data_IF_928129450399
#
_entry.id   IF_928129450399
#
_cell.length_a   1.000
_cell.length_b   1.000
_cell.length_c   1.000
_cell.angle_alpha   90.00
_cell.angle_beta   90.00
_cell.angle_gamma   90.00
#
_symmetry.space_group_name_H-M   'P 1'
#
loop_
_entity.id
_entity.type
_entity.pdbx_description
1 polymer ?
#
# COMPACT_ATOMS: atom_id res chain seq x y z
N UNK A 1 58.23 -41.37 -7.41
CA UNK A 1 57.98 -40.34 -6.36
C UNK A 1 57.57 -39.22 -6.76
N UNK A 2 56.44 -38.87 -5.70
CA UNK A 2 54.79 -38.29 -6.33
C UNK A 2 54.73 -36.78 -5.43
N UNK A 3 55.48 -36.14 -6.07
CA UNK A 3 54.85 -34.23 -5.23
C UNK A 3 52.84 -34.16 -5.83
N UNK A 4 52.55 -33.88 -4.95
CA UNK A 4 51.08 -33.43 -4.59
C UNK A 4 51.07 -32.08 -4.07
N UNK A 5 50.71 -31.69 -5.14
CA UNK A 5 50.51 -30.04 -5.21
C UNK A 5 49.29 -29.83 -4.45
N UNK A 6 49.25 -29.15 -3.45
CA UNK A 6 47.98 -28.73 -2.90
C UNK A 6 47.02 -27.20 -3.53
N UNK A 7 46.38 -26.87 -4.20
CA UNK A 7 45.51 -25.93 -4.59
C UNK A 7 45.10 -25.65 -3.51
N UNK A 8 45.31 -24.23 -2.84
CA UNK A 8 44.51 -23.88 -1.80
C UNK A 8 44.04 -22.58 -2.49
N UNK A 9 42.67 -23.20 -2.81
CA UNK A 9 41.76 -21.52 -2.83
C UNK A 9 41.44 -21.00 -1.78
N UNK A 10 42.37 -19.76 -2.00
CA UNK A 10 41.97 -18.54 -1.19
C UNK A 10 40.57 -18.20 -1.66
N UNK A 11 39.69 -18.04 -0.95
CA UNK A 11 38.41 -17.33 -1.65
C UNK A 11 38.53 -16.70 -1.01
N UNK A 12 39.37 -14.97 -1.46
CA UNK A 12 39.42 -13.69 -1.03
C UNK A 12 38.21 -13.46 -1.41
N UNK A 13 36.85 -13.44 -0.46
CA UNK A 13 35.73 -12.05 0.18
C UNK A 13 36.44 -10.60 -0.04
N UNK A 14 36.50 -10.65 -1.09
CA UNK A 14 36.63 -8.75 -1.14
C UNK A 14 35.00 -8.40 -0.95
N UNK A 15 34.99 -7.74 0.58
CA UNK A 15 33.56 -7.18 0.37
C UNK A 15 34.43 -5.50 -0.23
N UNK A 16 33.91 -5.43 -0.99
CA UNK A 16 33.70 -4.27 -1.73
C UNK A 16 32.30 -3.88 -1.43
N UNK A 17 32.65 -3.27 -0.32
CA UNK A 17 31.66 -2.13 0.57
C UNK A 17 31.76 -1.09 -0.62
N UNK A 18 31.01 -0.98 -1.07
CA UNK A 18 30.55 -0.24 -2.14
C UNK A 18 29.63 1.00 -1.07
N UNK A 19 30.34 2.11 -0.91
CA UNK A 19 29.51 3.30 0.11
C UNK A 19 28.23 3.68 -0.65
N UNK A 20 26.90 3.09 -0.39
CA UNK A 20 25.80 3.33 -1.02
C UNK A 20 25.80 5.04 -0.43
N UNK A 21 25.63 5.85 -1.62
CA UNK A 21 25.23 7.47 -1.25
C UNK A 21 23.37 6.98 -0.06
N UNK A 22 23.45 7.89 0.91
CA UNK A 22 22.13 7.71 1.65
C UNK A 22 21.06 8.71 1.55
N UNK A 23 20.27 8.91 1.51
CA UNK A 23 19.16 9.89 1.46
C UNK A 23 18.69 9.95 2.83
N UNK A 24 18.47 11.46 3.32
CA UNK A 24 17.50 11.23 4.12
C UNK A 24 15.98 11.57 3.99
N UNK A 25 15.08 10.47 4.55
CA UNK A 25 13.75 10.48 3.99
C UNK A 25 12.58 11.32 5.00
N UNK A 26 11.65 12.04 4.56
CA UNK A 26 11.01 13.10 5.27
C UNK A 26 10.26 12.09 5.70
N UNK A 27 8.95 12.42 6.99
CA UNK A 27 8.26 11.30 7.23
C UNK A 27 6.66 11.93 7.13
N UNK A 28 5.71 11.27 6.71
CA UNK A 28 4.23 11.53 6.61
C UNK A 28 3.36 11.68 7.80
N UNK A 29 3.34 10.27 8.36
CA UNK A 29 2.67 9.97 9.52
C UNK A 29 3.33 9.40 10.79
N UNK A 30 3.10 9.90 12.05
CA UNK A 30 3.26 9.13 13.39
C UNK A 30 2.02 8.62 13.93
N UNK A 31 2.46 7.19 14.92
CA UNK A 31 1.55 6.83 15.37
C UNK A 31 2.32 6.15 16.63
N UNK A 32 1.88 6.21 17.99
CA UNK A 32 2.28 5.51 19.06
C UNK A 32 1.35 5.02 20.02
N UNK A 33 2.13 3.49 20.88
CA UNK A 33 0.93 2.78 22.06
C UNK A 33 0.68 4.04 23.31
N UNK A 34 2.21 4.99 23.69
CA UNK A 34 1.84 5.63 24.41
C UNK A 34 2.32 6.92 23.99
N UNK A 35 1.74 8.18 24.82
CA UNK A 35 1.78 9.31 24.97
C UNK A 35 1.52 9.83 23.11
N UNK A 36 0.66 9.33 22.72
CA UNK A 36 0.41 9.11 21.03
C UNK A 36 0.60 11.08 20.75
N UNK A 37 -0.15 11.43 20.94
CA UNK A 37 -0.12 12.85 20.60
C UNK A 37 1.15 13.76 20.46
N UNK A 38 2.33 13.23 21.61
CA UNK A 38 3.85 13.73 21.28
C UNK A 38 4.36 13.11 20.15
N UNK A 39 3.87 11.86 19.95
CA UNK A 39 5.01 11.04 18.93
C UNK A 39 5.51 11.82 17.76
N UNK A 40 4.93 12.46 17.34
CA UNK A 40 5.64 13.55 16.25
C UNK A 40 7.19 14.25 16.54
N UNK A 41 6.98 14.62 18.24
CA UNK A 41 8.31 15.35 18.73
C UNK A 41 9.61 14.48 18.37
N UNK A 42 9.58 13.52 18.22
CA UNK A 42 10.59 12.80 17.63
C UNK A 42 11.10 12.97 16.65
N UNK A 43 10.25 13.70 15.88
CA UNK A 43 10.59 13.79 13.87
C UNK A 43 10.49 15.65 13.93
N UNK A 44 10.39 15.99 14.50
CA UNK A 44 10.03 18.09 14.70
C UNK A 44 11.78 18.38 14.28
N UNK A 45 12.48 18.22 14.18
CA UNK A 45 14.07 18.14 13.90
C UNK A 45 14.63 19.27 15.01
N UNK A 46 13.67 19.23 16.50
CA UNK A 46 13.90 20.23 17.62
C UNK A 46 14.32 19.23 18.96
N UNK A 47 15.63 18.88 19.18
CA UNK A 47 16.39 18.44 19.89
C UNK A 47 16.02 18.58 21.13
N UNK A 48 14.93 19.88 21.24
CA UNK A 48 14.70 20.44 22.93
C UNK A 48 13.16 19.39 23.41
N UNK A 49 12.53 19.11 22.34
CA UNK A 49 11.49 18.34 22.31
C UNK A 49 11.63 16.87 22.04
N UNK A 50 10.79 16.10 22.73
CA UNK A 50 10.75 14.65 23.27
C UNK A 50 9.51 13.56 22.86
N UNK A 51 9.67 12.51 22.41
CA UNK A 51 8.50 11.73 23.01
C UNK A 51 9.21 10.35 24.15
N UNK A 52 8.16 10.43 24.65
CA UNK A 52 8.93 9.79 26.31
C UNK A 52 7.45 8.84 26.11
N UNK A 53 8.32 7.34 26.59
CA UNK A 53 7.61 6.03 27.42
C UNK A 53 7.94 6.17 28.91
N UNK A 54 6.77 6.73 29.47
CA UNK A 54 7.08 6.75 31.01
C UNK A 54 7.13 5.32 31.69
N UNK A 55 7.71 5.46 32.64
CA UNK A 55 7.89 3.74 33.38
C UNK A 55 6.94 2.83 33.69
N UNK A 56 5.46 3.30 33.91
CA UNK A 56 4.34 2.69 34.16
C UNK A 56 3.68 1.86 32.80
N UNK A 57 4.19 2.37 31.62
CA UNK A 57 4.08 2.22 30.55
C UNK A 57 5.01 0.86 30.03
N UNK A 58 6.16 0.92 30.11
CA UNK A 58 7.36 -0.44 30.20
C UNK A 58 6.73 -1.13 30.42
N UNK A 59 5.67 -1.70 31.21
CA UNK A 59 4.91 -3.42 31.81
C UNK A 59 4.25 -3.93 30.67
N UNK A 60 3.97 -2.79 29.77
CA UNK A 60 3.65 -3.82 28.47
C UNK A 60 4.28 -3.13 27.22
N UNK A 61 4.36 -4.08 26.13
CA UNK A 61 4.89 -3.67 24.87
C UNK A 61 4.80 -2.33 24.65
N UNK A 62 5.67 -1.77 23.84
CA UNK A 62 5.46 -0.43 23.21
C UNK A 62 5.81 -0.69 22.40
N UNK A 63 5.18 0.88 21.57
CA UNK A 63 5.90 0.86 19.74
C UNK A 63 5.75 2.20 19.68
N UNK A 64 6.06 2.71 19.00
CA UNK A 64 6.33 3.95 17.77
C UNK A 64 6.65 3.62 16.31
N UNK A 65 5.49 3.77 15.47
CA UNK A 65 5.67 3.44 14.13
C UNK A 65 5.04 4.94 12.99
N UNK A 66 6.12 4.94 12.25
CA UNK A 66 5.97 5.74 11.27
C UNK A 66 5.96 5.28 9.96
N UNK A 67 5.63 6.28 8.87
CA UNK A 67 5.81 6.39 7.29
C UNK A 67 6.90 7.35 6.81
N UNK A 68 7.39 6.84 6.38
CA UNK A 68 8.03 7.81 5.03
C UNK A 68 7.53 8.14 4.02
N UNK A 69 8.20 9.58 3.95
CA UNK A 69 7.09 9.80 2.55
C UNK A 69 7.57 9.37 1.32
N UNK A 70 8.41 8.72 0.78
CA UNK A 70 8.99 7.89 -0.47
C UNK A 70 9.18 6.65 0.09
N UNK A 71 8.59 5.25 -0.32
CA UNK A 71 9.14 3.80 0.18
C UNK A 71 10.60 3.84 -0.81
N UNK A 72 11.46 3.32 0.34
CA UNK A 72 12.73 2.72 -0.10
C UNK A 72 12.92 1.39 0.69
N UNK A 73 14.39 1.90 0.19
CA UNK A 73 15.58 0.53 1.14
C UNK A 73 15.90 1.42 2.63
N UNK A 74 15.44 1.57 3.26
CA UNK A 74 15.49 2.13 4.22
C UNK A 74 16.79 1.19 5.22
N UNK A 75 17.77 1.85 5.71
CA UNK A 75 19.27 1.27 6.12
C UNK A 75 19.35 1.25 6.94
N UNK A 76 19.55 2.79 8.00
CA UNK A 76 20.25 3.20 9.08
C UNK A 76 18.37 4.36 9.65
N UNK A 77 18.99 4.29 10.95
CA UNK A 77 18.19 4.78 11.60
C UNK A 77 19.15 5.88 13.05
N UNK A 78 18.97 6.92 12.67
CA UNK A 78 19.75 7.76 14.00
C UNK A 78 18.67 8.47 14.51
N UNK A 79 18.67 7.84 15.69
CA UNK A 79 18.13 7.97 17.24
C UNK A 79 19.30 8.58 18.19
N UNK A 80 18.17 10.39 18.42
CA UNK A 80 18.84 10.46 19.29
C UNK A 80 18.15 10.12 20.66
N UNK A 81 18.88 9.79 21.69
CA UNK A 81 18.13 8.95 23.19
C UNK A 81 18.80 9.72 24.25
N UNK A 82 17.40 9.75 25.52
CA UNK A 82 18.17 9.31 26.62
C UNK A 82 17.26 8.97 27.72
N UNK A 83 17.87 8.19 28.71
CA UNK A 83 17.30 7.22 29.44
C UNK A 83 17.54 6.25 29.28
N UNK A 84 18.10 5.55 28.24
CA UNK A 84 18.78 4.33 27.85
C UNK A 84 20.17 4.53 27.07
N UNK A 85 21.07 3.43 27.42
CA UNK A 85 22.54 3.50 26.51
C UNK A 85 22.41 2.09 25.52
N UNK A 86 23.01 1.96 24.84
CA UNK A 86 23.07 1.31 23.49
C UNK A 86 23.08 -0.70 24.02
N UNK A 87 23.28 -0.97 25.03
CA UNK A 87 23.36 -1.88 25.65
C UNK A 87 21.73 -2.64 25.99
N UNK A 88 21.00 -1.91 26.75
CA UNK A 88 19.79 -2.02 26.98
C UNK A 88 18.91 -1.91 25.95
N UNK A 89 19.01 -0.85 24.62
CA UNK A 89 18.51 -0.47 23.78
C UNK A 89 18.85 -2.00 22.77
N UNK A 90 19.39 -2.45 23.11
CA UNK A 90 19.76 -3.78 21.90
C UNK A 90 18.79 -5.23 22.31
N UNK A 91 18.62 -5.24 23.87
CA UNK A 91 18.16 -6.31 24.57
C UNK A 91 16.43 -5.57 24.04
N UNK A 92 15.87 -4.56 24.18
CA UNK A 92 14.28 -4.52 24.05
C UNK A 92 13.48 -4.12 22.84
N UNK A 93 14.56 -3.40 21.68
CA UNK A 93 14.31 -3.21 20.65
C UNK A 93 14.15 -4.45 19.38
N UNK A 94 12.92 -4.63 19.08
CA UNK A 94 12.53 -4.52 17.23
C UNK A 94 12.31 -3.75 16.57
N UNK A 95 13.02 -3.77 15.69
CA UNK A 95 12.81 -3.02 14.29
C UNK A 95 11.96 -3.54 13.13
N UNK A 96 11.06 -2.99 12.76
CA UNK A 96 10.30 -3.92 11.50
C UNK A 96 10.42 -2.64 10.68
N UNK A 97 10.83 -3.31 8.99
CA UNK A 97 11.16 -2.10 7.90
C UNK A 97 9.41 -3.11 7.07
N UNK A 98 8.65 -2.20 6.89
CA UNK A 98 7.85 -2.69 5.90
C UNK A 98 6.74 -2.32 4.85
N UNK A 99 6.18 -2.43 3.75
CA UNK A 99 5.15 -2.17 2.78
C UNK A 99 3.84 -2.06 2.92
N UNK A 100 3.49 -2.99 3.92
CA UNK A 100 2.05 -3.39 4.26
C UNK A 100 1.99 -3.33 6.06
N UNK A 101 1.40 -2.24 6.56
CA UNK A 101 1.31 -1.95 8.33
C UNK A 101 0.34 -3.18 8.88
N UNK A 102 -0.51 -3.82 7.93
CA UNK A 102 -1.03 -4.86 8.57
C UNK A 102 0.10 -6.01 8.81
N UNK A 103 0.63 -6.45 8.08
CA UNK A 103 1.95 -7.58 7.90
C UNK A 103 3.29 -7.11 8.30
N UNK A 104 3.75 -6.99 9.17
CA UNK A 104 4.87 -6.46 10.02
C UNK A 104 6.17 -7.00 9.46
N UNK A 105 5.86 -9.12 8.97
CA UNK A 105 7.14 -9.42 8.67
C UNK A 105 7.52 -10.15 10.09
N UNK A 106 8.85 -10.53 9.61
CA UNK A 106 10.11 -10.80 11.31
C UNK A 106 11.06 -9.09 11.11
N UNK A 107 11.37 -9.23 12.33
CA UNK A 107 12.42 -7.41 12.67
C UNK A 107 13.74 -8.02 11.94
N UNK A 108 14.64 -6.63 11.64
CA UNK A 108 15.71 -6.47 10.86
C UNK A 108 16.53 -7.58 12.15
N UNK A 109 17.72 -7.52 11.66
CA UNK A 109 18.82 -8.14 12.51
C UNK A 109 19.64 -6.65 12.16
N UNK A 110 20.05 -6.05 13.53
CA UNK A 110 20.30 -4.35 13.45
C UNK A 110 21.94 -4.68 14.34
N UNK A 111 23.05 -3.57 13.65
CA UNK A 111 23.99 -3.30 15.09
C UNK A 111 23.78 -1.90 15.60
N UNK A 112 24.08 -1.61 16.34
CA UNK A 112 24.40 0.12 17.25
C UNK A 112 25.54 0.62 17.10
N UNK A 113 25.65 1.45 16.46
CA UNK A 113 27.03 2.15 16.19
C UNK A 113 26.88 3.93 16.77
N UNK A 114 27.72 4.85 17.84
CA UNK A 114 27.79 5.98 18.07
C UNK A 114 27.92 5.84 19.71
N UNK A 115 27.34 6.77 19.96
CA UNK A 115 27.54 7.03 21.91
C UNK A 115 25.92 6.90 22.32
N UNK A 116 25.53 6.99 23.40
CA UNK A 116 24.53 6.41 23.98
C UNK A 116 23.37 8.22 23.80
N UNK A 117 23.82 9.21 23.34
CA UNK A 117 22.86 10.14 22.94
C UNK A 117 22.80 10.12 22.03
N UNK A 118 23.60 9.75 21.22
CA UNK A 118 23.09 9.37 19.57
C UNK A 118 23.39 8.49 18.95
N UNK A 119 22.59 7.35 18.39
CA UNK A 119 22.75 5.42 18.29
C UNK A 119 22.37 5.96 16.65
N UNK A 120 23.10 5.29 16.35
CA UNK A 120 23.35 5.13 14.87
C UNK A 120 22.89 3.23 14.77
N UNK A 121 21.82 2.75 14.35
CA UNK A 121 21.16 1.77 13.98
C UNK A 121 21.52 1.18 13.02
N UNK A 122 21.96 0.57 12.39
CA UNK A 122 22.38 0.15 11.36
C UNK A 122 21.97 -1.27 10.69
N UNK A 123 21.10 -1.70 9.54
CA UNK A 123 21.00 -2.92 8.80
C UNK A 123 21.02 -3.01 7.73
N UNK A 124 21.13 -4.54 6.70
CA UNK A 124 20.69 -4.62 5.68
C UNK A 124 19.76 -3.85 4.84
N UNK A 125 19.87 -3.02 4.09
CA UNK A 125 18.65 -2.45 3.08
C UNK A 125 17.28 -3.46 3.32
N UNK A 126 16.30 -2.82 3.38
CA UNK A 126 15.18 -3.44 3.85
C UNK A 126 13.83 -2.73 3.00
N UNK A 127 13.63 -2.70 1.68
CA UNK A 127 12.60 -1.59 1.56
C UNK A 127 11.16 -1.97 2.29
N UNK A 128 10.84 -0.36 2.43
CA UNK A 128 9.58 -0.58 3.02
C UNK A 128 9.36 0.91 2.84
N UNK A 129 7.78 1.23 3.40
CA UNK A 129 7.51 3.08 3.63
C UNK A 129 6.83 2.89 5.23
N UNK A 130 6.84 1.89 5.81
CA UNK A 130 6.36 1.77 6.96
C UNK A 130 8.18 1.10 7.75
N UNK A 131 8.36 1.83 9.76
CA UNK A 131 9.00 1.65 10.48
C UNK A 131 8.56 1.60 11.74
N UNK A 132 8.65 0.21 12.06
CA UNK A 132 8.22 0.19 13.68
C UNK A 132 9.05 0.10 14.70
N UNK A 133 9.12 0.57 15.37
CA UNK A 133 10.13 0.18 17.06
C UNK A 133 9.15 -0.36 17.64
N UNK A 134 9.02 -1.37 18.38
CA UNK A 134 8.64 -2.54 19.24
C UNK A 134 9.39 -2.52 20.06
N UNK A 135 9.28 -2.04 21.33
CA UNK A 135 9.66 -1.84 22.94
C UNK A 135 9.31 -3.39 23.66
N UNK A 136 10.40 -3.93 23.79
CA UNK A 136 10.16 -5.01 24.55
C UNK A 136 9.27 -4.76 26.04
N UNK A 137 8.92 -5.20 26.73
CA UNK A 137 8.07 -4.98 28.19
C UNK A 137 8.91 -6.02 29.22
N UNK A 138 9.19 -5.23 30.39
CA UNK A 138 9.35 -6.12 31.78
C UNK A 138 11.50 -6.73 31.86
N UNK A 139 11.59 -5.69 30.61
CA UNK A 139 13.65 -5.59 30.44
C UNK A 139 14.03 -4.16 30.75
N UNK A 140 12.97 -3.12 31.17
CA UNK A 140 13.58 -1.93 31.44
C UNK A 140 12.52 -1.33 32.72
N UNK A 141 13.08 -0.20 34.00
CA UNK A 141 12.27 0.45 34.69
C UNK A 141 12.49 1.64 34.86
N UNK A 142 13.18 2.19 34.23
CA UNK A 142 13.19 3.76 33.91
C UNK A 142 13.03 4.18 32.51
N UNK A 143 11.66 5.69 32.59
CA UNK A 143 11.61 6.00 30.99
C UNK A 143 12.93 6.64 30.52
N UNK A 144 12.21 6.55 29.03
CA UNK A 144 13.16 6.82 28.06
C UNK A 144 12.68 7.67 27.13
N UNK A 145 13.55 8.61 26.51
CA UNK A 145 13.09 9.68 25.59
C UNK A 145 13.49 8.88 23.66
N UNK A 146 12.87 9.57 23.16
CA UNK A 146 13.24 9.62 21.77
C UNK A 146 13.18 11.02 21.52
N UNK A 147 14.27 12.27 20.87
CA UNK A 147 14.60 13.42 20.74
C UNK A 147 14.36 13.28 19.28
N UNK A 148 15.04 12.95 18.92
CA UNK A 148 14.84 13.02 17.31
C UNK A 148 15.12 11.63 16.56
N UNK A 149 14.50 11.24 15.97
CA UNK A 149 14.79 10.15 15.01
C UNK A 149 14.70 10.32 13.28
N UNK A 150 16.05 10.57 12.69
CA UNK A 150 16.40 10.65 10.86
C UNK A 150 16.19 9.13 10.44
N UNK A 151 15.72 8.58 9.42
CA UNK A 151 15.83 7.88 8.33
C UNK A 151 16.63 7.71 7.39
N UNK A 152 17.64 6.98 7.11
CA UNK A 152 18.39 7.11 6.19
C UNK A 152 17.83 5.96 4.95
N UNK A 153 18.12 6.30 4.03
CA UNK A 153 16.96 5.11 2.92
C UNK A 153 18.54 5.28 2.01
N UNK A 154 18.47 3.87 1.37
CA UNK A 154 20.10 3.51 0.11
C UNK A 154 19.52 4.32 -0.51
N UNK A 155 20.50 4.99 -1.60
CA UNK A 155 20.42 4.58 -2.99
C UNK A 155 20.95 3.49 -3.63
N UNK A 156 20.30 2.84 -4.33
CA UNK A 156 20.36 1.92 -4.99
C UNK A 156 20.27 1.93 -6.40
N UNK A 157 21.52 2.04 -6.38
CA UNK A 157 22.03 1.57 -8.68
C UNK A 157 21.37 0.80 -8.89
N UNK A 158 20.28 0.44 -9.64
CA UNK A 158 19.84 -0.57 -10.15
C UNK A 158 20.87 -0.77 -11.29
N UNK A 159 21.07 -2.39 -11.61
CA UNK A 159 22.47 -2.83 -11.98
C UNK A 159 21.22 -4.14 -12.85
N UNK A 160 21.40 -4.25 -14.00
CA UNK A 160 20.91 -5.51 -14.75
C UNK A 160 21.51 -6.86 -14.71
N UNK A 161 21.56 -8.36 -14.86
CA UNK A 161 22.18 -9.35 -14.49
C UNK A 161 23.74 -9.71 -14.53
N UNK A 162 24.29 -8.41 -15.57
CA UNK A 162 25.63 -8.40 -15.39
C UNK A 162 26.35 -7.21 -15.07
N UNK A 163 25.61 -6.38 -13.52
CA UNK A 163 25.99 -5.20 -13.11
C UNK A 163 26.09 -3.86 -13.44
N UNK A 164 25.21 -3.73 -14.90
CA UNK A 164 25.07 -2.48 -15.80
C UNK A 164 24.04 -1.55 -15.02
N UNK A 165 24.45 -0.31 -15.15
CA UNK A 165 23.10 0.51 -14.62
C UNK A 165 22.31 0.53 -15.47
N UNK A 166 20.80 0.26 -15.31
CA UNK A 166 19.79 -0.19 -15.62
C UNK A 166 19.16 1.33 -16.18
N UNK A 167 18.51 2.12 -16.84
CA UNK A 167 18.22 3.23 -17.32
C UNK A 167 16.64 3.48 -16.03
N UNK A 168 16.77 4.44 -15.55
CA UNK A 168 15.34 4.38 -14.33
C UNK A 168 14.29 5.58 -15.68
N UNK A 169 14.07 5.63 -16.46
CA UNK A 169 13.15 6.19 -16.80
C UNK A 169 12.09 5.94 -16.84
N UNK A 170 11.48 4.55 -16.06
CA UNK A 170 9.69 4.35 -16.06
C UNK A 170 10.22 4.79 -14.83
N UNK A 171 10.85 5.82 -13.56
CA UNK A 171 10.12 6.58 -12.51
C UNK A 171 10.19 8.25 -12.78
N UNK A 172 10.54 8.59 -13.85
CA UNK A 172 10.36 9.84 -14.47
C UNK A 172 9.27 10.85 -14.75
N UNK A 173 8.25 10.55 -14.01
CA UNK A 173 6.79 11.67 -13.91
C UNK A 173 6.64 12.15 -14.96
N UNK A 174 7.64 13.08 -15.40
CA UNK A 174 7.77 13.78 -16.72
C UNK A 174 7.23 13.28 -18.13
N UNK A 175 8.01 11.74 -18.31
CA UNK A 175 7.92 11.19 -19.17
C UNK A 175 6.58 10.38 -19.26
N UNK A 176 6.25 10.36 -20.99
CA UNK A 176 4.91 9.45 -21.34
C UNK A 176 4.67 8.47 -20.65
N UNK A 177 3.33 7.75 -20.17
CA UNK A 177 3.09 6.86 -20.03
C UNK A 177 4.13 5.64 -20.50
N UNK A 178 3.57 5.03 -21.78
CA UNK A 178 4.17 4.14 -22.67
C UNK A 178 5.79 4.00 -22.28
N UNK A 179 6.65 5.13 -22.47
CA UNK A 179 7.81 5.06 -22.47
C UNK A 179 8.49 4.19 -21.32
N UNK A 180 7.96 4.86 -19.76
CA UNK A 180 8.08 4.19 -18.87
C UNK A 180 7.55 2.91 -18.56
N UNK A 181 6.68 2.56 -19.59
CA UNK A 181 6.35 1.17 -19.04
C UNK A 181 6.90 0.32 -19.90
N UNK A 182 7.35 0.71 -21.30
CA UNK A 182 8.30 0.06 -21.55
C UNK A 182 9.94 -0.10 -20.89
N UNK A 183 10.25 0.97 -20.41
CA UNK A 183 11.50 1.08 -19.61
C UNK A 183 11.58 0.13 -18.29
N UNK A 184 10.36 0.28 -17.76
CA UNK A 184 10.10 -0.91 -16.98
C UNK A 184 9.93 -2.38 -17.29
N UNK A 185 9.19 -2.61 -18.15
CA UNK A 185 9.13 -4.01 -18.91
C UNK A 185 10.37 -4.35 -18.91
N UNK A 186 11.31 -3.59 -19.80
CA UNK A 186 12.88 -4.30 -19.70
C UNK A 186 13.76 -4.35 -18.84
N UNK A 187 13.59 -3.91 -17.74
CA UNK A 187 13.96 -4.37 -16.13
C UNK A 187 13.46 -5.11 -15.45
N UNK A 188 12.39 -5.99 -16.09
CA UNK A 188 11.72 -6.88 -15.23
C UNK A 188 12.20 -8.26 -15.78
N UNK A 189 12.35 -8.86 -14.90
CA UNK A 189 12.32 -10.45 -14.80
C UNK A 189 11.46 -10.97 -15.27
N UNK A 190 11.00 -12.21 -15.67
CA UNK A 190 10.21 -13.00 -16.12
C UNK A 190 9.45 -12.98 -14.75
N UNK A 191 9.93 -13.64 -13.58
CA UNK A 191 9.50 -13.60 -12.26
C UNK A 191 9.18 -12.79 -11.76
N UNK A 192 9.19 -11.19 -11.90
CA UNK A 192 8.52 -10.25 -11.70
C UNK A 192 7.65 -9.89 -12.15
N UNK A 193 7.56 -9.94 -13.46
CA UNK A 193 6.30 -10.31 -14.21
C UNK A 193 5.27 -11.07 -13.99
N UNK A 194 5.73 -12.39 -13.58
CA UNK A 194 4.32 -13.31 -13.00
C UNK A 194 4.01 -13.24 -11.72
N UNK A 195 4.63 -12.69 -10.92
CA UNK A 195 4.80 -11.68 -9.61
C UNK A 195 3.30 -10.67 -9.82
N UNK A 196 3.42 -9.59 -10.64
CA UNK A 196 2.39 -8.69 -11.40
C UNK A 196 1.35 -9.48 -11.25
N UNK A 197 0.83 -10.31 -12.24
CA UNK A 197 -0.24 -11.26 -12.35
C UNK A 197 -0.65 -12.13 -11.06
N UNK A 198 -0.11 -12.52 -10.43
CA UNK A 198 -0.20 -13.69 -9.77
C UNK A 198 -1.73 -13.16 -9.11
N UNK A 199 -2.41 -14.18 -8.83
CA UNK A 199 -4.03 -14.37 -8.26
C UNK A 199 -3.93 -13.13 -7.06
N UNK A 200 -4.39 -12.62 -6.00
CA UNK A 200 -4.43 -12.26 -4.56
C UNK A 200 -5.29 -10.69 -4.52
N UNK A 201 -4.51 -10.70 -3.00
CA UNK A 201 -5.81 -8.85 -2.72
C UNK A 201 -5.15 -7.92 -2.64
N UNK A 202 -3.93 -7.79 -3.62
CA UNK A 202 -3.43 -6.86 -4.07
C UNK A 202 -2.46 -7.09 -5.15
N UNK A 203 -2.14 -6.35 -5.93
CA UNK A 203 -1.07 -6.30 -6.85
C UNK A 203 0.59 -5.96 -5.81
N UNK A 204 1.17 -7.00 -5.57
CA UNK A 204 2.43 -6.91 -5.26
C UNK A 204 3.47 -6.17 -6.19
N UNK A 205 4.60 -5.34 -4.80
CA UNK A 205 5.33 -4.71 -5.55
C UNK A 205 6.77 -5.19 -5.82
N UNK A 206 7.60 -4.72 -6.71
CA UNK A 206 8.55 -4.79 -7.49
C UNK A 206 9.88 -4.58 -6.47
N UNK A 207 10.08 -4.63 -5.51
CA UNK A 207 10.74 -3.64 -4.66
C UNK A 207 12.64 -3.68 -4.97
N UNK A 208 13.17 -4.42 -5.66
CA UNK A 208 14.34 -4.03 -5.90
C UNK A 208 14.22 -3.17 -7.38
N UNK A 209 13.23 -3.23 -7.82
CA UNK A 209 12.49 -1.99 -8.95
C UNK A 209 11.94 -1.10 -8.67
N UNK A 210 12.14 -0.29 -6.89
CA UNK A 210 11.22 0.45 -6.29
C UNK A 210 9.85 0.58 -6.85
N UNK A 211 9.23 -0.53 -7.61
CA UNK A 211 7.68 -0.77 -7.96
C UNK A 211 6.91 -1.05 -6.55
N UNK A 212 5.75 0.01 -6.29
CA UNK A 212 5.05 -0.17 -5.09
C UNK A 212 4.19 -1.02 -5.11
N UNK A 213 4.11 -1.72 -4.06
CA UNK A 213 2.29 -2.75 -4.08
C UNK A 213 1.01 -1.77 -4.02
N UNK A 214 0.46 -2.40 -4.85
CA UNK A 214 -1.39 -1.77 -4.80
C UNK A 214 -2.03 -2.21 -4.15
N UNK A 215 -2.58 -2.22 -2.71
CA UNK A 215 -3.69 -2.43 -1.98
C UNK A 215 -4.57 -2.40 -2.58
N UNK A 216 -5.26 -3.73 -2.01
CA UNK A 216 -7.52 -3.28 -2.47
C UNK A 216 -7.71 -3.30 -1.44
N UNK A 217 -9.32 -2.66 -1.49
CA UNK A 217 -10.19 -2.68 -0.94
C UNK A 217 -11.25 -2.95 -1.53
N UNK A 218 -12.57 -3.67 -0.79
CA UNK A 218 -13.60 -3.43 -0.98
C UNK A 218 -14.42 -2.16 -0.21
N UNK A 219 -14.45 -1.09 -1.03
CA UNK A 219 -15.35 0.44 -0.60
C UNK A 219 -16.43 0.88 -1.24
N UNK A 220 -17.94 -0.08 -0.90
CA UNK A 220 -19.10 -0.36 -1.84
C UNK A 220 -19.54 1.10 -0.98
N UNK A 221 -19.51 0.74 0.27
CA UNK A 221 -20.33 1.66 1.20
C UNK A 221 -19.93 2.20 2.22
N UNK A 222 -18.32 2.23 2.22
CA UNK A 222 -17.29 2.16 2.84
C UNK A 222 -15.64 1.41 3.21
N UNK A 223 -15.04 2.30 4.37
CA UNK A 223 -13.61 0.89 3.94
C UNK A 223 -13.82 -0.08 4.49
N UNK A 224 -13.91 -1.13 3.97
CA UNK A 224 -14.73 -2.59 4.36
C UNK A 224 -13.42 -3.25 5.40
N UNK A 225 -12.65 -3.23 5.74
CA UNK A 225 -11.47 -3.82 6.37
C UNK A 225 -10.28 -3.09 7.69
N UNK A 226 -11.13 -2.02 7.78
CA UNK A 226 -10.66 -0.90 9.10
C UNK A 226 -11.61 -1.01 10.68
N UNK A 227 -11.45 -1.07 11.45
CA UNK A 227 -12.18 -0.73 13.02
C UNK A 227 -11.76 0.64 12.79
N UNK A 228 -13.50 1.39 13.28
CA UNK A 228 -13.32 2.58 13.14
C UNK A 228 -13.71 3.27 11.78
N UNK A 229 -13.68 2.89 10.71
CA UNK A 229 -14.30 3.47 9.39
C UNK A 229 -15.32 3.46 9.63
N UNK A 230 -16.28 4.52 8.44
CA UNK A 230 -17.40 4.77 8.40
C UNK A 230 -18.15 4.02 7.78
N UNK A 231 -19.36 3.42 8.09
CA UNK A 231 -20.28 2.78 7.06
C UNK A 231 -21.39 3.67 6.92
N UNK A 232 -21.39 3.77 5.51
CA UNK A 232 -22.69 4.72 4.84
C UNK A 232 -23.68 3.53 4.28
N UNK A 233 -25.04 4.47 4.44
CA UNK A 233 -25.74 3.12 3.45
C UNK A 233 -25.20 2.31 2.42
N UNK A 234 -25.96 1.35 1.93
CA UNK A 234 -25.91 0.61 1.02
C UNK A 234 -25.87 1.34 -0.34
N UNK A 235 -25.29 1.22 -1.57
CA UNK A 235 -25.53 1.73 -3.14
C UNK A 235 -26.60 2.14 -3.15
N UNK A 236 -27.24 1.09 -3.57
CA UNK A 236 -29.07 1.50 -3.59
C UNK A 236 -29.55 2.58 -3.03
N UNK A 237 -29.40 2.71 -1.59
CA UNK A 237 -30.09 3.53 -0.61
C UNK A 237 -29.47 5.21 -1.44
N UNK A 238 -28.10 5.10 -1.71
CA UNK A 238 -27.06 6.23 -2.18
C UNK A 238 -27.76 6.66 -3.67
N UNK A 239 -27.84 5.69 -4.57
CA UNK A 239 -29.09 5.26 -5.85
C UNK A 239 -30.25 6.10 -5.73
N UNK A 240 -30.93 5.84 -4.61
CA UNK A 240 -32.53 6.22 -4.60
C UNK A 240 -32.29 7.76 -3.95
N UNK A 241 -31.44 8.24 -3.43
CA UNK A 241 -31.12 9.70 -3.57
C UNK A 241 -31.33 10.82 -4.22
N UNK A 242 -30.83 10.52 -5.73
CA UNK A 242 -30.97 11.05 -6.99
C UNK A 242 -29.79 11.80 -6.79
N UNK A 243 -29.00 12.00 -6.11
CA UNK A 243 -28.07 13.03 -5.17
C UNK A 243 -26.78 12.99 -6.09
N UNK A 244 -26.03 13.27 -7.17
CA UNK A 244 -25.27 13.18 -7.45
C UNK A 244 -23.90 13.79 -6.51
N UNK A 245 -24.44 15.30 -6.01
CA UNK A 245 -23.16 15.65 -5.22
C UNK A 245 -22.91 15.03 -3.58
N UNK A 246 -24.47 14.57 -2.94
CA UNK A 246 -24.00 13.82 -1.66
C UNK A 246 -23.16 12.72 -1.99
N UNK A 247 -23.45 12.03 -3.06
CA UNK A 247 -22.36 10.61 -2.89
C UNK A 247 -21.21 11.14 -3.61
N UNK A 248 -20.91 11.84 -4.54
CA UNK A 248 -19.55 12.21 -4.49
C UNK A 248 -19.12 13.00 -3.37
N UNK A 249 -19.44 13.41 -2.13
CA UNK A 249 -19.37 13.94 -0.86
C UNK A 249 -18.97 12.71 0.03
N UNK A 250 -19.94 11.67 -0.15
CA UNK A 250 -19.22 10.20 0.70
C UNK A 250 -18.36 9.63 0.31
N UNK A 251 -18.10 9.34 -1.43
CA UNK A 251 -17.13 8.88 -2.07
C UNK A 251 -16.33 9.60 -1.48
N UNK A 252 -15.70 11.00 -1.46
CA UNK A 252 -14.72 11.45 -0.84
C UNK A 252 -14.42 11.14 0.54
N UNK A 253 -15.47 11.30 1.70
CA UNK A 253 -14.83 10.73 2.77
C UNK A 253 -14.24 8.87 3.07
N UNK A 254 -14.78 8.19 2.04
CA UNK A 254 -14.53 6.66 1.85
C UNK A 254 -13.10 6.99 1.45
N UNK A 255 -12.50 7.40 0.25
CA UNK A 255 -11.87 8.10 0.05
C UNK A 255 -10.46 8.30 0.96
N UNK A 256 -10.65 9.33 1.83
CA UNK A 256 -9.83 10.03 2.74
C UNK A 256 -9.29 8.55 3.80
N UNK A 257 -10.52 8.17 4.43
CA UNK A 257 -10.37 6.10 5.28
C UNK A 257 -9.49 5.26 4.81
N UNK A 258 -9.79 5.47 3.21
CA UNK A 258 -8.73 4.25 2.16
C UNK A 258 -7.10 4.89 2.18
N UNK A 259 -7.15 6.43 1.72
CA UNK A 259 -5.87 6.61 1.93
C UNK A 259 -5.22 6.77 3.79
N UNK A 260 -6.42 6.87 4.74
CA UNK A 260 -5.48 7.27 5.95
C UNK A 260 -4.89 5.69 6.45
N UNK A 261 -6.05 4.32 5.57
CA UNK A 261 -5.10 3.18 5.75
C UNK A 261 -4.66 2.38 4.90
N UNK A 262 -3.51 4.00 3.99
CA UNK A 262 -2.72 3.45 3.00
C UNK A 262 -3.18 2.25 2.10
N UNK A 263 -4.32 2.67 1.63
CA UNK A 263 -4.58 1.67 0.88
C UNK A 263 -4.83 2.28 -0.60
N UNK A 264 -4.65 1.65 -1.72
CA UNK A 264 -4.66 2.41 -3.23
C UNK A 264 -5.56 2.16 -3.88
N UNK A 265 -6.57 0.86 -3.84
CA UNK A 265 -7.40 0.72 -4.93
C UNK A 265 -8.85 0.01 -4.51
N UNK A 266 -9.89 0.71 -4.34
CA UNK A 266 -11.48 -0.20 -4.12
C UNK A 266 -11.61 -0.89 -5.66
N UNK A 267 -12.30 -2.01 -5.00
CA UNK A 267 -13.16 -3.07 -6.00
C UNK A 267 -14.20 -2.63 -6.03
N UNK A 268 -14.02 -0.89 -6.16
CA UNK A 268 -15.50 -0.16 -6.34
C UNK A 268 -15.63 0.65 -7.27
N UNK A 269 -16.68 1.06 -7.66
CA UNK A 269 -18.35 0.86 -7.39
C UNK A 269 -18.74 -0.41 -8.41
N UNK A 270 -19.81 -0.99 -7.86
CA UNK A 270 -20.75 -1.89 -8.32
C UNK A 270 -21.67 -0.88 -9.40
N UNK A 271 -21.50 -1.20 -10.79
CA UNK A 271 -21.88 -0.68 -11.96
C UNK A 271 -23.03 -1.43 -12.69
N UNK A 272 -23.48 -2.43 -11.72
CA UNK A 272 -24.37 -3.44 -12.21
C UNK A 272 -25.59 -2.75 -12.76
N UNK A 273 -26.70 -2.95 -13.66
CA UNK A 273 -27.61 -3.11 -13.52
C UNK A 273 -28.50 -3.79 -13.02
N UNK A 274 -29.16 -3.88 -12.04
CA UNK A 274 -30.12 -4.83 -11.34
C UNK A 274 -31.57 -4.72 -11.54
N UNK A 275 -31.73 -5.30 -12.93
CA UNK A 275 -32.81 -5.46 -13.07
C UNK A 275 -33.84 -6.87 -12.65
N UNK A 276 -33.19 -7.55 -12.20
CA UNK A 276 -34.09 -8.72 -11.34
C UNK A 276 -34.02 -8.19 -9.88
N UNK A 277 -34.87 -8.21 -9.37
CA UNK A 277 -34.96 -7.84 -8.13
C UNK A 277 -34.73 -9.64 -6.69
N UNK A 278 -34.54 -10.67 -7.65
CA UNK A 278 -34.46 -11.46 -6.74
C UNK A 278 -32.42 -11.88 -6.82
N UNK A 279 -31.73 -10.94 -7.85
CA UNK A 279 -30.14 -10.76 -7.16
C UNK A 279 -29.99 -10.52 -5.96
N UNK A 280 -29.47 -11.39 -5.56
CA UNK A 280 -28.88 -11.10 -4.26
C UNK A 280 -27.53 -10.32 -3.60
N UNK A 281 -27.78 -9.87 -4.68
CA UNK A 281 -26.54 -8.36 -5.02
C UNK A 281 -27.46 -6.93 -5.31
N UNK A 282 -28.38 -7.09 -5.50
CA UNK A 282 -29.23 -5.51 -5.69
C UNK A 282 -28.83 -4.59 -5.10
N UNK A 283 -28.32 -4.69 -3.65
CA UNK A 283 -27.95 -3.75 -2.50
C UNK A 283 -26.60 -2.92 -3.01
N UNK A 284 -25.82 -3.68 -3.88
CA UNK A 284 -24.56 -3.59 -4.11
C UNK A 284 -24.52 -2.02 -5.17
N UNK A 285 -25.60 -2.14 -6.35
CA UNK A 285 -25.71 -1.04 -7.05
C UNK A 285 -26.35 0.24 -6.91
N UNK A 286 -26.48 1.16 -7.71
CA UNK A 286 -27.38 2.23 -7.40
C UNK A 286 -28.83 1.95 -8.08
N UNK A 287 -28.65 0.94 -8.72
CA UNK A 287 -30.61 0.90 -9.09
C UNK A 287 -30.67 0.18 -10.52
N UNK A 288 -31.93 0.02 -10.77
CA UNK A 288 -31.84 -0.59 -12.37
C UNK A 288 -32.41 0.10 -13.30
N UNK A 289 -32.15 1.21 -13.05
CA UNK A 289 -32.16 2.15 -14.50
C UNK A 289 -30.26 2.74 -14.72
N UNK A 290 -29.91 2.38 -16.17
CA UNK A 290 -28.86 2.15 -16.76
C UNK A 290 -28.53 4.12 -16.25
N UNK A 291 -29.33 5.10 -16.46
CA UNK A 291 -28.55 6.09 -16.62
C UNK A 291 -29.05 6.75 -15.07
N UNK A 292 -29.67 6.58 -14.58
CA UNK A 292 -29.55 6.78 -12.99
C UNK A 292 -27.81 5.66 -12.41
N UNK A 293 -27.66 4.63 -12.65
CA UNK A 293 -26.22 3.98 -12.39
C UNK A 293 -25.33 4.92 -12.93
N UNK A 294 -25.50 5.14 -14.10
CA UNK A 294 -24.37 5.82 -15.15
C UNK A 294 -24.05 7.38 -14.05
N UNK A 295 -25.15 7.96 -13.70
CA UNK A 295 -24.42 9.22 -13.23
C UNK A 295 -23.85 9.34 -11.29
N UNK A 296 -24.59 8.29 -10.78
CA UNK A 296 -24.49 8.38 -9.06
C UNK A 296 -23.10 7.54 -9.51
N UNK A 297 -23.03 6.44 -10.13
CA UNK A 297 -21.81 5.47 -10.21
C UNK A 297 -20.74 6.74 -10.68
N UNK A 298 -20.89 7.50 -11.48
CA UNK A 298 -19.77 8.22 -12.20
C UNK A 298 -19.53 9.63 -10.94
N UNK A 299 -20.46 9.97 -9.42
CA UNK A 299 -20.54 10.67 -9.07
C UNK A 299 -19.27 9.95 -7.59
N UNK A 300 -19.82 8.47 -7.73
CA UNK A 300 -18.80 8.20 -6.80
C UNK A 300 -17.67 7.60 -6.94
N UNK A 301 -17.35 7.48 -8.46
CA UNK A 301 -16.00 7.45 -8.65
C UNK A 301 -14.96 8.53 -9.00
N UNK A 302 -15.18 9.84 -9.01
CA UNK A 302 -15.19 10.93 -9.27
C UNK A 302 -14.68 11.57 -7.65
N UNK A 303 -15.61 11.19 -7.33
CA UNK A 303 -15.30 11.70 -5.51
C UNK A 303 -14.39 10.76 -4.82
N UNK A 304 -14.01 9.62 -5.19
CA UNK A 304 -13.01 8.65 -4.37
C UNK A 304 -11.58 9.10 -5.61
N UNK A 305 -11.53 9.23 -6.98
CA UNK A 305 -10.27 9.29 -7.23
C UNK A 305 -10.06 10.81 -7.55
N UNK A 306 -10.88 11.69 -6.77
CA UNK A 306 -10.23 12.78 -6.29
C UNK A 306 -9.22 12.81 -4.82
N UNK A 307 -8.88 11.82 -4.33
CA UNK A 307 -8.16 11.44 -3.58
C UNK A 307 -6.98 10.64 -3.79
N UNK A 308 -6.57 10.51 -5.01
CA UNK A 308 -5.82 10.06 -5.36
C UNK A 308 -5.92 8.46 -5.71
N UNK A 309 -6.92 8.17 -5.61
CA UNK A 309 -7.25 6.42 -5.76
C UNK A 309 -7.86 5.77 -6.77
N UNK A 310 -7.16 4.41 -7.02
CA UNK A 310 -7.36 4.10 -8.28
C UNK A 310 -8.67 3.69 -7.76
N UNK A 311 -9.99 3.66 -8.86
CA UNK A 311 -11.62 2.72 -9.02
C UNK A 311 -11.33 1.17 -9.92
N UNK A 312 -12.02 0.08 -9.17
CA UNK A 312 -12.62 -0.79 -10.05
C UNK A 312 -13.96 -0.63 -10.46
N UNK A 313 -14.50 -0.24 -11.54
CA UNK A 313 -15.86 -0.53 -11.14
C UNK A 313 -16.06 -1.98 -12.11
N UNK A 314 -17.15 -2.52 -11.39
CA UNK A 314 -17.56 -3.77 -11.48
C UNK A 314 -18.84 -4.19 -11.70
N UNK A 315 -19.63 -5.32 -12.04
CA UNK A 315 -18.82 -6.26 -13.23
C UNK A 315 -18.93 -6.19 -14.38
N UNK A 316 -18.03 -6.24 -15.22
CA UNK A 316 -18.34 -5.80 -16.54
C UNK A 316 -18.37 -7.36 -17.37
N UNK A 317 -19.55 -7.59 -17.63
CA UNK A 317 -20.93 -6.77 -17.71
C UNK A 317 -21.99 -7.72 -18.09
N UNK A 318 -23.26 -7.43 -17.31
CA UNK A 318 -24.15 -8.03 -17.74
C UNK A 318 -24.67 -8.84 -16.16
N UNK A 319 -23.53 -8.57 -15.21
CA UNK A 319 -23.51 -9.59 -13.93
C UNK A 319 -24.75 -9.52 -12.83
N UNK A 320 -25.77 -8.11 -13.55
CA UNK A 320 -26.44 -7.76 -12.48
C UNK A 320 -28.05 -8.47 -13.15
N UNK A 321 -27.64 -9.05 -14.25
CA UNK A 321 -29.11 -9.70 -14.88
C UNK A 321 -28.89 -10.96 -15.09
N UNK A 322 -28.66 -12.19 -14.18
CA UNK A 322 -28.46 -13.35 -13.98
C UNK A 322 -29.40 -14.30 -14.20
N UNK A 323 -29.56 -15.57 -15.32
CA UNK A 323 -30.84 -16.23 -15.44
C UNK A 323 -31.59 -16.98 -13.83
N UNK A 324 -32.42 -16.06 -13.93
CA UNK A 324 -33.39 -16.82 -12.37
C UNK A 324 -33.22 -16.06 -11.10
N UNK A 325 -32.04 -14.58 -10.91
CA UNK A 325 -31.54 -14.21 -9.97
C UNK A 325 -30.91 -14.69 -9.14
N UNK A 326 -30.14 -15.69 -9.71
CA UNK A 326 -29.10 -16.53 -9.28
C UNK A 326 -27.73 -15.49 -9.39
N UNK A 327 -26.93 -15.50 -8.17
CA UNK A 327 -25.80 -14.90 -8.53
C UNK A 327 -24.92 -16.08 -9.11
N UNK A 328 -23.75 -15.52 -10.08
CA UNK A 328 -22.87 -16.12 -10.92
C UNK A 328 -23.85 -16.80 -11.93
N UNK A 329 -24.86 -17.20 -11.81
CA UNK A 329 -25.43 -17.96 -13.14
C UNK A 329 -25.36 -17.19 -14.51
N UNK A 330 -25.50 -18.14 -15.60
CA UNK A 330 -25.30 -17.32 -17.15
C UNK A 330 -26.68 -16.15 -17.54
N UNK A 331 -26.35 -15.58 -18.26
CA UNK A 331 -26.91 -14.00 -18.33
C UNK A 331 -27.63 -14.76 -20.07
N UNK A 332 -29.05 -14.34 -20.16
CA UNK A 332 -29.70 -14.57 -21.45
C UNK A 332 -30.31 -13.15 -22.09
N UNK A 333 -29.00 -12.25 -22.22
CA UNK A 333 -28.87 -11.01 -22.59
C UNK A 333 -29.08 -11.22 -24.36
N UNK A 334 -29.56 -10.29 -25.27
CA UNK A 334 -29.07 -10.42 -26.41
C UNK A 334 -28.20 -9.74 -26.05
N UNK A 335 -27.08 -8.99 -27.65
CA UNK A 335 -26.67 -8.13 -27.35
C UNK A 335 -26.50 -6.83 -27.65
N UNK A 336 -27.98 -6.32 -28.33
CA UNK A 336 -28.46 -5.20 -27.61
C UNK A 336 -28.84 -4.66 -26.70
N UNK A 337 -29.33 -5.72 -25.67
CA UNK A 337 -29.69 -5.50 -24.24
C UNK A 337 -28.34 -5.28 -23.54
N UNK A 338 -27.46 -5.54 -23.93
CA UNK A 338 -26.20 -5.68 -23.04
C UNK A 338 -25.84 -4.43 -23.56
N UNK A 339 -25.69 -3.71 -24.66
CA UNK A 339 -25.26 -2.69 -25.40
C UNK A 339 -25.72 -1.37 -24.97
N UNK A 340 -27.68 -1.59 -24.99
CA UNK A 340 -28.50 -0.73 -24.35
C UNK A 340 -28.40 -0.32 -22.90
N UNK A 341 -28.11 -1.70 -22.57
CA UNK A 341 -28.35 -1.10 -20.65
C UNK A 341 -27.51 -1.95 -19.79
N UNK A 342 -26.54 -2.40 -19.94
CA UNK A 342 -25.85 -3.46 -18.99
C UNK A 342 -24.34 -2.53 -18.97
N UNK A 343 -24.03 -2.19 -20.71
CA UNK A 343 -22.13 -1.27 -20.76
C UNK A 343 -22.90 0.04 -20.31
N UNK A 344 -24.47 0.32 -20.92
CA UNK A 344 -24.25 1.97 -20.40
C UNK A 344 -23.13 2.67 -19.42
N UNK A 345 -23.31 1.87 -17.89
CA UNK A 345 -22.75 2.94 -16.96
C UNK A 345 -21.28 2.29 -16.93
N UNK A 346 -20.46 1.68 -17.52
CA UNK A 346 -19.29 1.35 -18.23
C UNK A 346 -18.64 2.11 -18.80
N UNK A 347 -19.33 1.93 -20.29
CA UNK A 347 -18.97 3.23 -21.19
C UNK A 347 -18.92 4.71 -20.78
N UNK A 348 -19.90 4.95 -19.79
CA UNK A 348 -19.97 5.97 -19.07
C UNK A 348 -18.58 6.28 -18.08
N UNK A 349 -18.80 5.50 -17.56
CA UNK A 349 -17.18 5.59 -16.65
C UNK A 349 -16.28 5.82 -17.06
N UNK A 350 -15.75 5.14 -18.34
CA UNK A 350 -14.81 4.83 -19.43
C UNK A 350 -14.44 6.21 -19.61
N UNK A 351 -15.45 6.64 -20.36
CA UNK A 351 -15.09 7.85 -20.99
C UNK A 351 -15.34 9.20 -20.46
N UNK A 352 -15.88 9.14 -19.67
CA UNK A 352 -15.92 10.37 -18.51
C UNK A 352 -15.28 10.82 -17.11
N UNK A 353 -14.22 9.77 -16.80
CA UNK A 353 -13.85 9.69 -15.15
C UNK A 353 -12.62 8.72 -15.50
N UNK A 354 -12.08 8.18 -16.53
CA UNK A 354 -10.93 7.90 -16.73
C UNK A 354 -10.42 6.57 -15.92
N UNK A 355 -11.43 6.13 -15.28
CA UNK A 355 -11.06 5.11 -14.76
C UNK A 355 -10.10 3.73 -14.87
N UNK A 356 -9.39 3.50 -13.74
CA UNK A 356 -8.23 2.88 -13.59
C UNK A 356 -8.44 1.14 -14.52
N UNK A 357 -9.23 0.82 -14.25
CA UNK A 357 -9.57 -0.76 -14.32
C UNK A 357 -11.20 -1.26 -14.24
N UNK A 358 -11.57 -2.20 -14.86
CA UNK A 358 -12.80 -2.62 -14.87
C UNK A 358 -12.81 -4.51 -14.57
N UNK A 359 -13.71 -4.99 -13.63
CA UNK A 359 -12.89 -6.04 -13.49
C UNK A 359 -14.34 -6.73 -13.86
N UNK A 360 -13.67 -7.60 -14.71
CA UNK A 360 -14.47 -9.43 -14.55
C UNK A 360 -14.51 -10.18 -13.28
N UNK A 361 -15.40 -10.92 -13.21
CA UNK A 361 -15.73 -11.57 -11.89
C UNK A 361 -14.52 -13.09 -12.60
N UNK A 362 -14.34 -13.60 -11.32
CA UNK A 362 -13.28 -14.81 -11.85
C UNK A 362 -13.38 -15.93 -12.32
N UNK A 363 -14.78 -16.23 -12.78
CA UNK A 363 -15.30 -17.42 -13.92
C UNK A 363 -15.88 -16.68 -15.07
N UNK A 364 -15.57 -15.54 -15.51
CA UNK A 364 -16.05 -14.70 -16.71
C UNK A 364 -14.55 -14.98 -17.84
N UNK A 365 -13.91 -15.32 -18.68
CA UNK A 365 -13.38 -15.44 -19.68
C UNK A 365 -13.57 -14.34 -20.68
N UNK A 366 -12.78 -13.69 -21.27
CA UNK A 366 -13.10 -13.15 -22.63
C UNK A 366 -13.64 -13.46 -23.76
N UNK A 367 -13.26 -14.74 -23.80
CA UNK A 367 -14.21 -15.74 -24.82
C UNK A 367 -15.75 -15.90 -24.51
N UNK A 368 -16.56 -15.58 -23.66
CA UNK A 368 -17.87 -15.54 -22.78
C UNK A 368 -18.56 -14.18 -23.77
N UNK A 369 -17.61 -12.68 -23.70
CA UNK A 369 -17.79 -11.95 -24.52
C UNK A 369 -17.43 -11.99 -26.03
#
# INVERSE_FOLDING_TARGET
>A
MKNKMKWILAVGLLSCSVAMAQQQSDILSVSASANAENAALAFDRNVKTMWTIPSQALKAEQWLMFTIQQPGDVCELDLQMQGINKNELKEVLDIFVTYDPMNLGTPVNYRIEGSDKQMKVKFTPKYGAHVKLNFKSGKLDKPFSLKEISVLVAEKVLTDSQGKVTDRRYMDASLPVEERVESLLAVMTPEDKMELIREGWGIPGIPHLYVPPITKVEAVHGFSYGSGATIFPQALAMGATWNRKLTEEVAMVIGDETVAANTKQAWSPVLDVAQDARWGRCEETFGEDPVLVSQIGGAWIKGYQSRGLFTTPKHFGGHGAPLGGRDSHDIGLSEREMREIHLVPFRHAIRNYAVSYTHLRAHETCADL
#
